data_IF_343949240855
#
_entry.id   IF_343949240855
#
_cell.length_a   1.000
_cell.length_b   1.000
_cell.length_c   1.000
_cell.angle_alpha   90.00
_cell.angle_beta   90.00
_cell.angle_gamma   90.00
#
_symmetry.space_group_name_H-M   'P 1'
#
loop_
_entity.id
_entity.type
_entity.pdbx_description
1 polymer ?
#
# COMPACT_ATOMS: atom_id res chain seq x y z
N UNK A 1 36.27 -27.01 -14.79
CA UNK A 1 34.88 -27.30 -15.36
C UNK A 1 34.48 -27.23 -14.18
N UNK A 2 34.58 -27.50 -12.98
CA UNK A 2 33.39 -27.45 -11.73
C UNK A 2 33.56 -26.07 -10.70
N UNK A 3 34.51 -25.36 -11.06
CA UNK A 3 34.25 -24.01 -10.92
C UNK A 3 33.22 -23.06 -11.79
N UNK A 4 32.57 -23.41 -12.74
CA UNK A 4 31.52 -22.39 -13.36
C UNK A 4 30.20 -23.01 -12.76
N UNK A 5 30.19 -24.14 -12.17
CA UNK A 5 28.63 -24.93 -12.20
C UNK A 5 28.72 -23.90 -10.43
N UNK A 6 29.48 -23.50 -9.59
CA UNK A 6 29.02 -22.82 -8.02
C UNK A 6 28.33 -21.47 -8.32
N UNK A 7 28.91 -20.86 -9.83
CA UNK A 7 28.24 -19.33 -9.87
C UNK A 7 26.95 -19.00 -10.31
N UNK A 8 26.29 -20.09 -10.93
CA UNK A 8 24.95 -20.33 -11.50
C UNK A 8 24.17 -20.41 -10.10
N UNK A 9 23.95 -20.40 -9.13
CA UNK A 9 23.15 -20.95 -7.79
C UNK A 9 22.67 -19.64 -6.75
N UNK A 10 23.18 -18.49 -7.28
CA UNK A 10 23.31 -17.07 -6.78
C UNK A 10 21.98 -15.97 -6.82
N UNK A 11 21.70 -16.17 -8.09
CA UNK A 11 21.10 -14.77 -8.78
C UNK A 11 19.62 -14.88 -9.34
N UNK A 12 18.88 -15.75 -8.41
CA UNK A 12 17.35 -15.17 -8.30
C UNK A 12 16.67 -13.87 -7.50
N UNK A 13 17.16 -13.26 -7.88
CA UNK A 13 16.38 -11.76 -7.38
C UNK A 13 15.46 -11.21 -8.80
N UNK A 14 14.49 -11.57 -8.14
CA UNK A 14 12.89 -11.74 -8.93
C UNK A 14 12.72 -9.64 -8.95
N UNK A 15 13.11 -9.16 -9.95
CA UNK A 15 13.10 -7.69 -10.56
C UNK A 15 11.34 -7.30 -9.73
N UNK A 16 11.47 -6.18 -8.57
CA UNK A 16 10.20 -6.56 -7.71
C UNK A 16 10.09 -4.96 -7.80
N UNK A 17 9.20 -4.80 -9.37
CA UNK A 17 9.58 -3.26 -9.71
C UNK A 17 8.05 -2.08 -8.55
N UNK A 18 8.35 -3.01 -7.22
CA UNK A 18 7.24 -1.88 -6.61
C UNK A 18 8.20 -1.26 -5.49
N UNK A 19 7.83 -0.47 -5.12
CA UNK A 19 8.90 0.30 -4.44
C UNK A 19 9.05 -0.26 -3.07
N UNK A 20 10.62 -0.90 -2.66
CA UNK A 20 10.55 -1.98 -1.44
C UNK A 20 10.89 -0.97 -0.51
N UNK A 21 10.88 0.31 -0.71
CA UNK A 21 10.95 1.53 0.05
C UNK A 21 9.80 1.79 1.43
N UNK A 22 8.53 1.60 0.89
CA UNK A 22 7.53 1.14 1.76
C UNK A 22 6.98 -0.09 2.60
N UNK A 23 7.80 -1.02 2.01
CA UNK A 23 7.45 -1.97 2.73
C UNK A 23 8.05 -2.44 4.11
N UNK A 24 7.46 -2.66 5.19
CA UNK A 24 7.79 -2.77 6.39
C UNK A 24 7.85 -4.44 7.03
N UNK A 25 7.46 -4.86 6.71
CA UNK A 25 7.06 -6.56 6.71
C UNK A 25 8.54 -7.13 7.37
N UNK A 26 8.38 -7.68 8.52
CA UNK A 26 9.71 -8.32 9.32
C UNK A 26 9.14 -9.86 9.59
N UNK A 27 9.23 -11.19 8.95
CA UNK A 27 8.91 -11.94 9.01
C UNK A 27 9.71 -12.48 10.60
N UNK A 28 8.91 -13.22 11.48
CA UNK A 28 9.75 -13.95 12.33
C UNK A 28 10.56 -14.91 11.84
N UNK A 29 11.72 -14.70 12.67
CA UNK A 29 13.09 -15.41 12.34
C UNK A 29 13.11 -16.48 13.77
N UNK A 30 13.42 -17.82 13.15
CA UNK A 30 13.95 -19.13 13.96
C UNK A 30 15.05 -18.77 15.16
N UNK A 31 15.52 -17.87 14.89
CA UNK A 31 17.06 -17.14 15.23
C UNK A 31 16.30 -16.49 16.72
N UNK A 32 15.27 -16.05 16.82
CA UNK A 32 14.38 -14.80 17.51
C UNK A 32 14.41 -15.64 19.07
N UNK A 33 13.40 -17.15 18.76
CA UNK A 33 13.13 -17.85 19.98
C UNK A 33 13.98 -17.63 21.00
N UNK A 34 13.00 -16.97 22.36
CA UNK A 34 13.02 -16.55 23.42
C UNK A 34 13.91 -14.94 23.85
N UNK A 35 13.97 -14.35 22.49
CA UNK A 35 14.89 -13.24 22.27
C UNK A 35 13.64 -12.00 22.78
N UNK A 36 13.76 -10.80 22.79
CA UNK A 36 13.50 -9.65 23.52
C UNK A 36 14.21 -8.27 21.89
N UNK A 37 13.28 -7.74 20.89
CA UNK A 37 14.52 -7.10 20.13
C UNK A 37 13.77 -5.53 20.65
N UNK A 38 14.87 -4.62 20.45
CA UNK A 38 13.96 -3.61 20.07
C UNK A 38 14.02 -3.10 18.48
N UNK A 39 12.65 -3.05 17.79
CA UNK A 39 12.89 -2.07 16.47
C UNK A 39 12.42 -0.98 16.18
N UNK A 40 13.03 -0.80 15.40
CA UNK A 40 13.09 1.09 14.20
C UNK A 40 12.17 0.95 13.40
N UNK A 41 10.97 1.37 13.01
CA UNK A 41 10.56 1.84 11.72
C UNK A 41 10.64 3.15 11.73
N UNK A 42 11.24 4.04 10.60
CA UNK A 42 11.24 5.48 10.84
C UNK A 42 11.27 5.75 9.21
N UNK A 43 10.46 6.61 8.50
CA UNK A 43 10.67 7.54 7.28
C UNK A 43 10.55 9.24 7.67
N UNK A 44 11.87 10.12 7.42
CA UNK A 44 11.86 11.38 7.12
C UNK A 44 11.46 11.56 5.86
N UNK A 45 11.15 12.48 5.33
CA UNK A 45 10.08 12.78 4.16
C UNK A 45 10.03 13.93 3.49
N UNK A 46 10.20 14.44 2.49
CA UNK A 46 10.11 15.31 1.95
C UNK A 46 8.50 15.08 0.85
N UNK A 47 7.68 15.58 0.50
CA UNK A 47 7.05 15.33 -0.81
C UNK A 47 6.25 16.41 -1.24
N UNK A 48 5.78 16.74 -2.33
CA UNK A 48 5.35 18.22 -3.09
C UNK A 48 4.39 17.93 -4.12
N UNK A 49 3.18 17.95 -3.90
CA UNK A 49 2.10 17.65 -4.92
C UNK A 49 2.04 19.04 -5.56
N UNK A 50 2.80 19.11 -6.99
CA UNK A 50 1.81 20.70 -7.72
C UNK A 50 0.70 20.00 -8.75
N UNK A 51 -0.25 20.01 -8.18
CA UNK A 51 -1.50 19.08 -9.31
C UNK A 51 -2.61 20.56 -9.30
N UNK A 52 -2.96 21.26 -10.48
CA UNK A 52 -3.51 21.75 -11.14
C UNK A 52 -4.97 21.52 -11.68
N UNK A 53 -4.65 20.29 -11.53
CA UNK A 53 -6.57 19.72 -12.09
C UNK A 53 -7.76 20.01 -11.22
N UNK A 54 -8.68 20.51 -11.14
CA UNK A 54 -9.33 20.57 -10.01
C UNK A 54 -10.07 19.37 -9.71
N UNK A 55 -9.61 18.62 -9.67
CA UNK A 55 -9.77 16.93 -8.92
C UNK A 55 -8.90 16.39 -7.78
N UNK A 56 -7.93 17.42 -7.86
CA UNK A 56 -6.55 16.90 -6.41
C UNK A 56 -5.83 17.49 -6.03
N UNK A 57 -6.01 17.72 -4.58
CA UNK A 57 -5.28 18.75 -3.93
C UNK A 57 -3.48 18.56 -4.02
N UNK A 58 -3.53 20.08 -4.45
CA UNK A 58 -1.74 19.68 -4.73
C UNK A 58 -1.47 20.26 -2.96
N UNK A 59 -0.04 19.67 -2.33
CA UNK A 59 0.52 20.21 -1.05
C UNK A 59 1.99 19.75 -1.18
N UNK A 60 2.67 20.80 -0.13
CA UNK A 60 3.94 20.14 -0.05
C UNK A 60 4.28 19.91 1.63
N UNK A 61 4.28 18.51 1.91
CA UNK A 61 4.80 17.97 3.13
C UNK A 61 5.95 17.67 3.68
N UNK A 62 6.61 18.16 4.47
CA UNK A 62 7.55 17.33 5.08
C UNK A 62 7.64 17.01 7.10
N UNK A 63 8.64 16.12 7.09
CA UNK A 63 8.06 15.51 8.08
C UNK A 63 9.04 14.29 8.49
N UNK A 64 8.58 13.49 9.40
CA UNK A 64 9.06 12.41 9.70
C UNK A 64 8.17 12.12 10.62
N UNK A 65 8.04 10.28 10.37
CA UNK A 65 7.82 9.52 11.57
C UNK A 65 8.57 8.15 12.45
N UNK A 66 8.14 8.08 13.42
CA UNK A 66 8.73 6.96 14.27
C UNK A 66 8.11 5.76 15.23
N UNK A 67 8.20 4.75 14.60
CA UNK A 67 7.82 3.77 15.37
C UNK A 67 8.42 2.61 16.40
N UNK A 68 9.19 3.52 17.31
CA UNK A 68 9.96 2.49 17.84
C UNK A 68 8.96 1.47 18.71
N UNK A 69 8.98 -0.18 18.54
CA UNK A 69 8.66 -1.31 19.35
C UNK A 69 9.63 -2.40 19.75
N UNK A 70 8.88 -3.09 20.84
CA UNK A 70 9.76 -4.07 21.75
C UNK A 70 8.89 -5.10 21.09
N UNK A 71 9.97 -6.39 20.50
CA UNK A 71 9.56 -7.48 19.66
C UNK A 71 9.79 -8.75 20.59
N UNK A 72 8.81 -8.93 21.25
CA UNK A 72 9.26 -10.15 21.96
C UNK A 72 8.84 -11.75 21.31
N UNK A 73 9.48 -12.14 20.75
CA UNK A 73 9.74 -13.88 20.48
C UNK A 73 9.86 -15.07 21.65
N UNK A 74 8.58 -15.66 21.31
CA UNK A 74 8.37 -16.61 22.15
C UNK A 74 9.04 -17.89 21.95
N UNK A 75 8.93 -18.03 20.63
CA UNK A 75 9.43 -19.01 19.73
C UNK A 75 9.11 -19.00 18.30
N UNK A 76 9.76 -19.67 17.39
CA UNK A 76 9.87 -19.56 16.20
C UNK A 76 8.61 -19.13 15.45
N UNK A 77 7.55 -19.69 15.83
CA UNK A 77 6.01 -19.49 15.38
C UNK A 77 5.20 -18.20 15.87
N UNK A 78 5.30 -17.77 17.22
CA UNK A 78 5.03 -16.81 17.83
C UNK A 78 5.43 -15.06 18.35
N UNK A 79 5.67 -14.21 18.16
CA UNK A 79 5.80 -13.01 18.48
C UNK A 79 4.85 -11.70 19.08
N UNK A 80 5.21 -11.09 20.00
CA UNK A 80 4.06 -9.95 20.44
C UNK A 80 5.25 -8.98 20.04
N UNK A 81 4.45 -7.73 19.54
CA UNK A 81 4.70 -6.57 19.73
C UNK A 81 4.09 -5.26 20.29
N UNK A 82 4.91 -4.54 21.18
CA UNK A 82 4.37 -3.37 21.39
C UNK A 82 5.26 -1.88 20.98
N UNK A 83 4.66 -0.75 20.90
CA UNK A 83 5.14 0.20 21.22
C UNK A 83 4.23 1.50 20.56
N UNK A 84 4.92 2.65 20.30
CA UNK A 84 4.46 3.73 19.47
C UNK A 84 4.29 4.24 18.45
N UNK A 85 3.80 4.50 17.25
CA UNK A 85 3.24 5.50 16.29
C UNK A 85 3.65 7.12 16.73
N UNK A 86 5.07 7.79 16.01
CA UNK A 86 4.85 9.47 16.05
C UNK A 86 4.64 9.77 14.64
N UNK A 87 3.97 11.05 14.71
CA UNK A 87 4.28 11.66 13.40
C UNK A 87 4.31 13.14 13.89
N UNK A 88 5.28 13.42 13.03
CA UNK A 88 5.91 15.30 13.62
C UNK A 88 5.68 16.11 11.71
N UNK A 89 4.94 16.60 11.57
CA UNK A 89 5.51 17.54 10.54
C UNK A 89 6.48 18.87 10.45
N UNK A 90 7.28 19.23 9.76
CA UNK A 90 7.51 20.29 9.97
C UNK A 90 6.60 21.59 10.02
N UNK A 91 6.91 22.81 10.41
CA UNK A 91 6.27 23.97 10.67
C UNK A 91 4.95 23.77 12.16
N UNK A 92 4.75 22.75 12.53
CA UNK A 92 4.02 22.24 13.65
C UNK A 92 4.67 22.23 15.31
N UNK A 93 4.46 22.79 15.74
CA UNK A 93 4.74 22.67 17.42
C UNK A 93 4.62 21.52 18.25
N UNK A 94 3.55 20.60 17.61
CA UNK A 94 3.09 19.60 18.23
C UNK A 94 3.13 17.93 17.30
N UNK A 95 3.43 16.74 17.86
CA UNK A 95 2.80 15.62 17.40
C UNK A 95 1.59 15.76 16.61
N UNK A 96 1.80 15.36 15.31
CA UNK A 96 0.40 15.52 14.61
C UNK A 96 -0.33 14.04 14.77
N UNK A 97 0.43 12.89 15.07
CA UNK A 97 -0.01 11.84 15.99
C UNK A 97 0.61 11.24 16.69
N UNK A 98 -0.39 11.01 17.38
CA UNK A 98 0.60 9.61 18.88
C UNK A 98 -0.55 8.29 18.58
N UNK A 99 -0.01 7.66 17.91
CA UNK A 99 -0.85 6.06 18.30
C UNK A 99 0.09 4.57 19.05
N UNK A 100 -0.72 4.36 20.04
CA UNK A 100 -0.27 3.25 20.61
C UNK A 100 -0.41 2.08 19.68
N UNK A 101 0.34 1.21 20.02
CA UNK A 101 0.91 0.23 18.44
C UNK A 101 0.78 -1.38 19.29
N UNK A 102 -0.11 -2.05 18.81
CA UNK A 102 -0.05 -3.76 19.47
C UNK A 102 0.13 -4.54 18.33
N UNK A 103 0.97 -5.42 18.28
CA UNK A 103 0.38 -6.97 17.63
C UNK A 103 1.19 -7.88 17.82
N UNK A 104 -0.08 -9.39 17.61
CA UNK A 104 0.40 -10.46 17.78
C UNK A 104 0.43 -11.57 16.38
N UNK A 105 1.73 -11.67 16.00
CA UNK A 105 2.18 -12.62 14.55
C UNK A 105 2.61 -13.88 15.25
N UNK A 106 1.35 -14.93 14.78
CA UNK A 106 1.64 -16.08 14.66
C UNK A 106 1.59 -16.68 13.41
N UNK A 107 2.38 -17.68 13.19
CA UNK A 107 3.05 -18.46 12.08
C UNK A 107 2.81 -19.32 12.01
N UNK A 108 1.53 -20.06 12.03
CA UNK A 108 1.13 -21.83 11.83
C UNK A 108 2.10 -22.74 11.39
N UNK A 109 2.08 -22.50 10.03
CA UNK A 109 3.10 -22.88 9.02
C UNK A 109 3.68 -21.63 8.20
N UNK A 110 4.76 -22.50 7.95
CA UNK A 110 6.33 -21.96 6.78
C UNK A 110 5.46 -20.44 5.94
N UNK A 111 4.10 -20.59 5.12
CA UNK A 111 3.52 -20.20 4.19
C UNK A 111 2.50 -19.28 4.81
N UNK A 112 2.12 -19.14 6.00
CA UNK A 112 0.79 -18.55 6.60
C UNK A 112 1.55 -17.93 7.96
N UNK A 113 1.08 -16.75 7.61
CA UNK A 113 1.14 -15.57 9.34
C UNK A 113 -0.13 -14.68 9.19
N UNK A 114 -0.44 -14.99 10.38
CA UNK A 114 -1.22 -14.29 10.82
C UNK A 114 -1.35 -13.24 11.93
N UNK A 115 -1.81 -11.96 11.77
CA UNK A 115 -1.18 -10.73 12.67
C UNK A 115 -2.69 -10.11 12.78
N UNK A 116 -2.83 -9.90 14.37
CA UNK A 116 -4.11 -9.29 15.32
C UNK A 116 -3.55 -7.97 15.60
N UNK A 117 -4.19 -6.71 15.45
CA UNK A 117 -4.04 -5.84 15.88
C UNK A 117 -3.02 -4.58 15.39
N UNK A 118 -1.71 -4.28 15.66
CA UNK A 118 -1.37 -3.42 14.21
C UNK A 118 -1.07 -4.27 13.14
N UNK A 119 -1.50 -4.18 12.15
CA UNK A 119 -1.15 -4.93 11.23
C UNK A 119 -0.02 -4.19 9.99
N UNK A 120 0.47 -4.83 9.12
CA UNK A 120 1.49 -4.64 7.74
C UNK A 120 0.69 -3.67 7.17
N UNK A 121 -0.07 -2.67 7.04
CA UNK A 121 -0.78 -1.71 6.27
C UNK A 121 -0.46 -0.94 5.24
N UNK A 122 -1.01 -0.50 4.54
CA UNK A 122 -0.99 0.93 3.66
C UNK A 122 0.38 0.46 2.70
N UNK A 123 1.21 0.77 2.04
CA UNK A 123 2.14 0.46 1.02
C UNK A 123 2.48 -0.87 0.89
N UNK A 124 2.46 -1.90 2.17
CA UNK A 124 2.48 -2.74 2.40
C UNK A 124 1.71 -4.26 1.54
N UNK A 125 0.39 -3.92 1.20
CA UNK A 125 -0.87 -4.35 0.94
C UNK A 125 -0.68 -4.30 -0.88
N UNK A 126 0.85 -3.70 -1.33
CA UNK A 126 0.81 -3.66 -2.74
C UNK A 126 -0.56 -3.18 -3.65
N UNK A 127 -1.58 -2.87 -3.44
CA UNK A 127 -2.30 -2.36 -3.95
C UNK A 127 -2.16 -1.04 -5.36
N UNK A 128 -2.92 -1.61 -6.41
CA UNK A 128 -2.67 -0.80 -7.48
C UNK A 128 -3.33 0.95 -7.23
N UNK A 129 -2.25 1.97 -7.86
CA UNK A 129 -2.68 3.42 -8.07
C UNK A 129 -4.14 3.88 -8.23
N UNK A 130 -5.19 3.06 -8.97
CA UNK A 130 -6.28 3.20 -8.53
C UNK A 130 -7.05 2.73 -7.83
N UNK A 131 -6.66 1.97 -6.77
CA UNK A 131 -7.07 1.45 -5.79
C UNK A 131 -6.40 1.95 -4.50
N UNK A 132 -5.40 2.48 -4.51
CA UNK A 132 -5.09 3.33 -3.27
C UNK A 132 -3.71 4.32 -3.32
N UNK A 133 -3.82 5.39 -2.50
CA UNK A 133 -3.18 6.49 -2.76
C UNK A 133 -2.10 6.13 -1.85
N UNK A 134 -0.78 6.61 -2.37
CA UNK A 134 0.82 6.17 -1.68
C UNK A 134 0.86 7.41 -0.58
N UNK A 135 -0.20 8.63 -0.81
CA UNK A 135 0.10 9.89 0.35
C UNK A 135 -0.60 9.15 1.63
N UNK A 136 -1.39 8.68 1.42
CA UNK A 136 -2.15 7.93 2.98
C UNK A 136 -1.48 7.26 3.99
N UNK A 137 0.07 6.61 3.46
CA UNK A 137 0.98 6.37 3.77
C UNK A 137 1.50 7.35 5.58
N UNK A 138 1.14 7.97 5.08
CA UNK A 138 1.67 9.38 6.39
C UNK A 138 0.59 9.69 7.12
N UNK A 139 -0.63 9.68 6.35
CA UNK A 139 -2.04 10.21 7.42
C UNK A 139 -2.84 8.75 7.99
N UNK A 140 -2.73 8.11 7.21
CA UNK A 140 -3.14 6.72 8.09
C UNK A 140 -2.24 5.37 7.93
N UNK A 141 -1.19 5.58 8.37
CA UNK A 141 0.14 4.68 8.68
C UNK A 141 -0.39 3.42 9.39
N UNK A 142 -1.05 3.64 10.32
CA UNK A 142 -1.60 2.49 11.23
C UNK A 142 -2.70 2.05 11.31
N UNK A 143 -2.48 0.53 10.51
CA UNK A 143 -4.07 -0.03 10.58
C UNK A 143 -3.93 -0.99 11.82
N UNK A 144 -5.27 -1.11 11.50
CA UNK A 144 -5.73 -2.16 13.03
C UNK A 144 -6.49 -3.07 12.63
N UNK A 145 -6.13 -4.53 12.95
CA UNK A 145 -7.00 -5.21 12.60
C UNK A 145 -6.91 -6.84 12.52
N UNK A 146 -7.09 -7.25 11.84
CA UNK A 146 -6.90 -8.92 11.11
C UNK A 146 -5.65 -8.98 10.16
N UNK A 147 -5.10 -10.01 9.73
CA UNK A 147 -4.14 -10.14 8.85
C UNK A 147 -4.27 -11.29 8.22
N UNK A 148 -4.36 -11.65 7.15
CA UNK A 148 -3.56 -13.20 6.76
C UNK A 148 -2.36 -12.62 5.38
N UNK A 149 -1.40 -13.63 5.61
CA UNK A 149 -0.52 -13.17 4.76
C UNK A 149 0.15 -14.54 4.10
N UNK A 150 -0.04 -15.19 3.64
CA UNK A 150 0.03 -16.20 2.34
C UNK A 150 1.04 -16.24 1.50
N UNK A 151 2.65 -16.83 1.69
CA UNK A 151 3.24 -16.67 0.70
C UNK A 151 3.83 -18.20 0.33
N UNK A 152 3.15 -18.88 -1.00
CA UNK A 152 3.91 -20.16 -1.14
C UNK A 152 5.12 -19.46 -2.98
N UNK A 153 5.18 -20.66 -3.00
CA UNK A 153 6.27 -20.36 -4.85
C UNK A 153 5.39 -19.60 -5.54
N UNK A 154 4.56 -20.13 -6.24
CA UNK A 154 3.37 -19.75 -7.06
C UNK A 154 2.24 -18.26 -6.40
N UNK A 155 1.84 -18.75 -5.02
CA UNK A 155 0.72 -17.78 -5.06
C UNK A 155 1.15 -17.08 -3.82
N UNK A 156 0.69 -15.62 -3.74
CA UNK A 156 0.73 -14.57 -2.66
C UNK A 156 -0.10 -14.13 -2.61
N UNK A 157 -0.68 -13.72 -1.41
CA UNK A 157 -2.09 -13.10 -1.16
C UNK A 157 -1.48 -12.57 0.13
N UNK A 158 -2.12 -11.28 0.46
CA UNK A 158 -2.41 -10.53 1.40
C UNK A 158 -4.15 -10.23 1.55
N UNK A 159 -4.07 -10.72 2.69
CA UNK A 159 -5.84 -10.59 3.04
C UNK A 159 -5.85 -10.18 4.58
N UNK A 160 -6.98 -9.00 4.78
CA UNK A 160 -7.00 -8.08 5.44
C UNK A 160 -8.77 -7.56 5.85
N UNK A 161 -8.59 -7.00 7.14
CA UNK A 161 -9.64 -5.95 7.77
C UNK A 161 -9.06 -5.21 8.39
N UNK A 162 -9.02 -4.16 8.25
CA UNK A 162 -8.92 -2.96 9.05
C UNK A 162 -9.92 -2.39 9.09
N UNK A 163 -9.82 -1.95 10.70
CA UNK A 163 -11.06 -1.51 11.22
C UNK A 163 -10.73 0.47 12.16
N UNK A 164 -11.18 1.01 10.95
CA UNK A 164 -10.29 2.16 10.38
C UNK A 164 -11.24 3.54 11.72
N UNK A 165 -12.50 2.94 11.82
CA UNK A 165 -13.49 3.81 12.82
C UNK A 165 -14.36 3.12 13.91
N UNK A 166 -14.29 2.61 14.97
CA UNK A 166 -14.81 2.02 16.02
C UNK A 166 -15.76 2.85 16.50
N UNK A 167 -16.99 2.74 16.54
CA UNK A 167 -17.54 3.38 17.17
C UNK A 167 -18.58 2.96 18.56
N UNK A 168 -18.93 4.01 19.20
CA UNK A 168 -20.04 3.49 20.48
C UNK A 168 -21.32 3.76 20.79
N UNK A 169 -21.93 3.78 21.74
CA UNK A 169 -23.62 4.10 21.57
C UNK A 169 -23.39 5.53 22.14
N UNK A 170 -23.67 6.46 21.27
CA UNK A 170 -24.29 7.77 21.11
C UNK A 170 -22.95 8.72 20.83
N UNK A 171 -21.75 7.84 19.84
CA UNK A 171 -21.28 8.64 18.82
C UNK A 171 -21.67 9.11 17.36
N UNK A 172 -21.19 10.64 17.46
CA UNK A 172 -21.49 11.00 16.02
C UNK A 172 -20.59 10.72 15.12
N UNK A 173 -19.93 10.18 14.63
CA UNK A 173 -19.31 9.19 13.73
C UNK A 173 -19.51 8.30 13.06
N UNK A 174 -19.70 7.44 12.13
CA UNK A 174 -19.80 6.89 11.36
C UNK A 174 -19.04 5.31 11.95
N UNK A 175 -19.14 4.20 11.82
CA UNK A 175 -17.87 3.21 11.79
C UNK A 175 -17.33 3.47 10.33
N UNK A 176 -16.73 2.93 10.42
CA UNK A 176 -15.70 2.89 9.29
C UNK A 176 -14.59 1.26 9.40
N UNK A 177 -14.81 0.13 8.23
CA UNK A 177 -14.13 -0.69 7.77
C UNK A 177 -13.82 -1.11 6.73
N UNK A 178 -12.57 -1.49 6.53
CA UNK A 178 -12.17 -1.79 4.87
C UNK A 178 -11.40 -3.33 5.27
N UNK A 179 -12.34 -3.94 4.17
CA UNK A 179 -11.73 -5.34 4.37
C UNK A 179 -10.70 -5.65 2.69
N UNK A 180 -9.90 -5.58 2.32
CA UNK A 180 -8.65 -6.12 1.32
C UNK A 180 -8.42 -7.57 1.24
N UNK A 181 -7.83 -7.44 0.10
CA UNK A 181 -7.30 -8.36 -0.63
C UNK A 181 -5.89 -8.38 -1.67
N UNK A 182 -4.86 -8.12 -1.52
CA UNK A 182 -3.84 -8.13 -2.86
C UNK A 182 -3.17 -9.42 -3.03
N UNK A 183 -3.59 -9.98 -4.19
CA UNK A 183 -3.08 -11.60 -4.36
C UNK A 183 -2.37 -11.60 -5.81
N UNK A 184 -1.63 -12.21 -5.90
CA UNK A 184 -0.78 -12.99 -6.93
C UNK A 184 -0.71 -14.37 -7.96
N UNK A 185 -0.41 -14.88 -8.47
CA UNK A 185 -0.51 -15.71 -9.42
C UNK A 185 0.46 -16.06 -9.89
N UNK A 186 1.91 -16.63 -9.89
CA UNK A 186 2.52 -16.79 -11.27
C UNK A 186 2.59 -17.90 -11.47
N UNK A 187 1.83 -17.55 -12.69
CA UNK A 187 1.59 -18.62 -14.37
C UNK A 187 2.84 -19.03 -15.20
N UNK A 188 3.95 -18.59 -14.71
CA UNK A 188 4.61 -18.78 -16.07
C UNK A 188 6.16 -18.23 -15.01
N UNK A 189 6.89 -19.28 -15.16
CA UNK A 189 8.06 -18.91 -14.51
C UNK A 189 9.66 -19.76 -15.11
N UNK A 190 10.26 -19.29 -16.39
CA UNK A 190 11.09 -20.11 -16.73
C UNK A 190 11.95 -18.95 -17.22
N UNK A 191 13.56 -19.54 -17.24
CA UNK A 191 14.81 -18.24 -17.77
C UNK A 191 14.96 -16.84 -17.48
N UNK A 192 14.41 -16.00 -18.21
CA UNK A 192 14.02 -14.59 -17.86
C UNK A 192 12.99 -13.96 -17.79
N UNK A 193 11.69 -14.94 -18.30
CA UNK A 193 10.04 -14.45 -18.17
C UNK A 193 9.48 -14.92 -17.31
N UNK A 194 8.96 -13.63 -15.81
CA UNK A 194 7.51 -14.49 -15.45
C UNK A 194 6.63 -13.61 -15.37
N UNK A 195 5.70 -14.19 -15.43
CA UNK A 195 4.55 -14.01 -15.88
C UNK A 195 3.53 -14.12 -14.25
N UNK A 196 2.64 -13.25 -14.19
CA UNK A 196 2.05 -12.90 -13.02
C UNK A 196 0.15 -12.18 -13.21
N UNK A 197 -0.40 -13.07 -12.50
CA UNK A 197 -1.99 -12.50 -12.86
C UNK A 197 -2.59 -11.79 -11.08
N UNK A 198 -2.33 -10.05 -11.08
CA UNK A 198 -2.89 -9.62 -9.82
C UNK A 198 -4.08 -9.87 -9.88
N UNK A 199 -4.38 -9.89 -8.29
CA UNK A 199 -6.14 -9.98 -8.33
C UNK A 199 -6.08 -8.92 -7.16
N UNK A 200 -6.63 -7.96 -7.06
CA UNK A 200 -7.13 -7.39 -5.65
C UNK A 200 -8.85 -6.89 -5.46
N UNK A 201 -8.81 -6.82 -4.34
CA UNK A 201 -10.19 -6.17 -4.11
C UNK A 201 -10.24 -5.15 -2.55
N UNK A 202 -11.27 -4.37 -2.55
CA UNK A 202 -11.21 -3.36 -1.50
C UNK A 202 -12.85 -3.42 -1.25
N UNK A 203 -13.25 -3.74 0.17
CA UNK A 203 -14.69 -3.41 -0.20
C UNK A 203 -14.33 -2.34 1.50
N UNK A 204 -14.78 -1.07 1.34
CA UNK A 204 -14.67 -0.06 2.00
C UNK A 204 -16.72 0.14 2.80
N UNK A 205 -16.73 0.03 3.70
CA UNK A 205 -18.09 0.68 4.66
C UNK A 205 -18.12 1.74 5.54
N UNK A 206 -19.09 2.26 5.16
CA UNK A 206 -19.12 3.29 6.06
C UNK A 206 -20.86 3.13 6.73
N UNK A 207 -21.19 3.13 8.33
CA UNK A 207 -22.28 2.90 8.75
C UNK A 207 -22.14 2.14 10.04
N UNK A 208 -22.92 1.73 10.42
CA UNK A 208 -23.13 1.21 11.87
C UNK A 208 -24.69 0.58 12.30
N UNK A 209 -24.82 -0.39 12.60
CA UNK A 209 -26.19 -0.75 13.62
C UNK A 209 -26.18 -0.31 14.82
N UNK A 210 -25.14 0.54 15.58
CA UNK A 210 -24.72 1.30 16.17
C UNK A 210 -24.87 2.59 16.32
N UNK A 211 -25.88 3.36 17.11
CA UNK A 211 -26.07 5.13 16.41
C UNK A 211 -25.86 5.41 14.96
N UNK A 212 -27.17 4.93 14.40
CA UNK A 212 -27.38 5.62 13.18
C UNK A 212 -27.62 7.03 13.10
N UNK A 213 -26.89 7.56 12.09
CA UNK A 213 -26.80 9.25 11.93
C UNK A 213 -27.78 9.02 10.89
N UNK A 214 -28.90 9.88 11.02
CA UNK A 214 -30.17 10.00 9.35
C UNK A 214 -29.41 10.79 8.60
N UNK A 215 -28.63 11.50 8.48
CA UNK A 215 -28.19 12.58 7.46
C UNK A 215 -26.87 11.48 6.73
N UNK A 216 -26.42 10.61 7.31
CA UNK A 216 -25.18 9.52 6.88
C UNK A 216 -25.62 8.59 6.55
N UNK A 217 -25.87 8.13 5.74
CA UNK A 217 -26.71 6.24 5.32
C UNK A 217 -25.21 5.64 5.15
N UNK A 218 -26.01 4.76 5.03
CA UNK A 218 -24.75 2.88 5.36
C UNK A 218 -24.01 2.53 4.12
N UNK A 219 -23.34 3.29 3.26
CA UNK A 219 -22.56 3.22 2.28
C UNK A 219 -21.70 2.27 2.34
N UNK A 220 -21.65 1.47 0.91
CA UNK A 220 -20.49 0.14 1.04
C UNK A 220 -20.15 0.08 -0.37
N UNK A 221 -18.76 0.28 -0.80
CA UNK A 221 -18.35 0.02 -2.02
C UNK A 221 -17.54 -0.80 -1.85
N UNK A 222 -17.43 -1.28 -3.44
CA UNK A 222 -16.67 -2.17 -3.85
C UNK A 222 -15.83 -2.10 -5.21
N UNK A 223 -14.24 -2.37 -4.85
CA UNK A 223 -13.51 -1.96 -6.15
C UNK A 223 -12.63 -3.30 -5.88
N UNK A 224 -12.51 -3.61 -7.11
CA UNK A 224 -11.80 -4.83 -7.59
C UNK A 224 -10.66 -4.42 -8.94
N UNK A 225 -9.35 -5.46 -9.10
CA UNK A 225 -7.99 -5.26 -9.80
C UNK A 225 -7.54 -6.73 -10.31
N UNK A 226 -8.12 -6.36 -11.30
CA UNK A 226 -7.09 -7.86 -12.00
C UNK A 226 -6.98 -7.51 -13.12
N UNK A 227 -5.68 -8.61 -13.79
CA UNK A 227 -4.74 -8.60 -15.06
C UNK A 227 -3.73 -9.09 -14.87
N UNK A 228 -3.15 -8.92 -16.15
CA UNK A 228 -1.82 -9.85 -16.55
C UNK A 228 -0.40 -8.77 -16.18
N UNK A 229 0.91 -9.67 -15.89
CA UNK A 229 2.03 -8.49 -15.70
C UNK A 229 3.03 -9.77 -16.45
N UNK A 230 4.26 -8.93 -17.09
CA UNK A 230 4.31 -10.20 -18.13
C UNK A 230 6.39 -9.07 -18.00
N UNK A 231 7.01 -9.92 -16.82
CA UNK A 231 8.57 -9.32 -16.37
C UNK A 231 9.57 -10.52 -17.12
N UNK A 232 10.24 -9.60 -17.69
CA UNK A 232 11.82 -10.13 -18.69
C UNK A 232 13.35 -9.67 -18.08
N UNK A 233 13.77 -10.17 -17.56
CA UNK A 233 15.18 -10.12 -16.76
C UNK A 233 15.92 -10.16 -18.20
N UNK A 234 16.16 -8.99 -18.61
CA UNK A 234 17.08 -9.14 -20.11
C UNK A 234 18.54 -9.35 -19.96
N UNK A 235 19.10 -8.73 -18.81
CA UNK A 235 20.46 -9.02 -18.08
C UNK A 235 20.67 -8.59 -16.41
N UNK A 236 21.77 -8.62 -15.88
CA UNK A 236 21.75 -8.59 -14.05
C UNK A 236 21.36 -7.25 -13.74
N UNK A 237 21.36 -6.32 -15.05
CA UNK A 237 21.04 -4.84 -14.38
C UNK A 237 19.43 -4.33 -15.28
N UNK A 238 19.21 -4.56 -16.35
CA UNK A 238 18.39 -4.16 -17.09
C UNK A 238 16.66 -5.34 -16.96
N UNK A 239 15.60 -4.73 -16.45
CA UNK A 239 14.64 -5.63 -16.87
C UNK A 239 13.43 -4.90 -17.41
N UNK A 240 12.77 -5.32 -18.23
CA UNK A 240 11.33 -4.76 -18.54
C UNK A 240 10.12 -5.23 -18.01
N UNK A 241 9.24 -4.81 -17.74
CA UNK A 241 7.99 -5.54 -17.61
C UNK A 241 6.56 -4.59 -18.45
N UNK A 242 5.67 -5.31 -18.68
CA UNK A 242 4.14 -4.34 -19.42
C UNK A 242 2.90 -5.30 -18.44
N UNK A 243 1.96 -4.60 -18.28
CA UNK A 243 0.89 -5.09 -17.74
C UNK A 243 -0.02 -4.24 -17.88
N UNK A 244 -1.32 -5.23 -18.40
CA UNK A 244 -2.77 -4.97 -18.48
C UNK A 244 -3.61 -4.99 -17.77
N UNK A 245 -4.06 -4.20 -16.78
CA UNK A 245 -5.06 -4.32 -15.56
C UNK A 245 -7.10 -4.16 -15.95
N UNK A 246 -7.64 -4.66 -15.76
CA UNK A 246 -8.91 -3.90 -15.33
C UNK A 246 -9.17 -4.09 -13.92
N UNK A 247 -9.57 -2.63 -13.40
CA UNK A 247 -10.63 -1.89 -12.42
C UNK A 247 -11.85 -2.08 -12.39
N UNK A 248 -12.42 -2.61 -11.11
CA UNK A 248 -13.78 -2.31 -11.14
C UNK A 248 -14.60 -1.46 -10.36
N UNK A 249 -15.57 -0.69 -10.50
CA UNK A 249 -16.34 -0.45 -8.90
C UNK A 249 -17.51 -0.51 -9.11
N UNK A 250 -17.98 -0.82 -7.87
CA UNK A 250 -19.23 -0.81 -7.48
C UNK A 250 -19.65 -0.53 -6.33
N UNK A 251 -20.93 0.82 -6.50
CA UNK A 251 -21.65 0.93 -5.09
C UNK A 251 -23.03 -0.04 -4.91
N UNK A 252 -22.45 -1.06 -3.50
CA UNK A 252 -23.16 -2.06 -3.38
C UNK A 252 -24.36 -1.58 -2.39
N UNK A 253 -23.94 -0.50 -2.03
CA UNK A 253 -25.02 0.48 -1.00
C UNK A 253 -24.74 1.69 -1.10
N UNK A 254 -25.56 2.55 -1.88
CA UNK A 254 -25.20 3.66 -1.80
C UNK A 254 -26.98 4.87 -1.47
N UNK A 255 -26.64 6.05 -0.69
CA UNK A 255 -27.41 6.99 -0.40
C UNK A 255 -28.02 6.96 -1.64
N UNK A 256 -30.02 6.76 -1.41
CA UNK A 256 -30.27 6.98 -2.19
C UNK A 256 -30.21 8.77 -2.62
N UNK A 257 -31.58 8.79 -4.13
CA UNK A 257 -31.34 10.21 -5.12
C UNK A 257 -32.17 10.97 -4.07
N UNK A 258 -30.82 12.21 -3.66
CA UNK A 258 -31.69 13.33 -2.65
C UNK A 258 -31.43 13.05 -1.82
N UNK A 259 -31.11 11.93 -0.51
CA UNK A 259 -30.00 12.21 0.38
C UNK A 259 -28.66 12.29 0.15
N UNK A 260 -28.27 11.62 -0.79
CA UNK A 260 -26.70 11.59 -1.45
C UNK A 260 -26.36 13.52 -1.24
N UNK A 261 -25.52 13.60 -0.23
CA UNK A 261 -25.21 15.11 -0.56
C UNK A 261 -24.90 15.06 -2.21
N UNK A 262 -23.66 14.18 -2.89
CA UNK A 262 -23.29 14.19 -4.28
C UNK A 262 -23.59 13.01 -5.15
N UNK A 263 -23.92 13.05 -6.28
CA UNK A 263 -24.13 12.02 -7.09
C UNK A 263 -22.95 11.03 -7.34
N UNK A 264 -23.09 10.00 -7.07
CA UNK A 264 -22.59 8.34 -7.32
C UNK A 264 -23.30 7.50 -8.12
N UNK A 265 -22.09 7.72 -9.18
CA UNK A 265 -22.82 6.51 -10.34
C UNK A 265 -22.60 4.99 -9.46
N UNK A 266 -23.85 4.55 -9.98
CA UNK A 266 -23.91 2.42 -9.07
C UNK A 266 -22.37 1.66 -9.84
N UNK A 267 -22.16 1.42 -10.94
CA UNK A 267 -20.95 1.03 -11.73
C UNK A 267 -19.77 1.47 -12.30
N UNK A 268 -18.99 2.02 -12.06
CA UNK A 268 -17.26 2.66 -13.04
C UNK A 268 -16.60 0.69 -13.05
N UNK A 269 -15.80 1.29 -14.71
CA UNK A 269 -14.97 0.41 -15.20
C UNK A 269 -13.36 1.28 -15.74
N UNK A 270 -12.37 0.45 -15.56
CA UNK A 270 -10.98 1.53 -16.03
C UNK A 270 -10.03 0.10 -16.52
N UNK A 271 -9.73 0.53 -17.23
CA UNK A 271 -8.07 0.05 -17.79
C UNK A 271 -6.83 0.55 -17.67
N UNK A 272 -5.93 -0.28 -17.27
CA UNK A 272 -4.51 0.57 -16.85
C UNK A 272 -3.63 -0.60 -17.47
N UNK A 273 -2.73 0.09 -18.79
CA UNK A 273 -1.82 -0.17 -19.04
C UNK A 273 -0.28 0.29 -18.29
N UNK A 274 0.27 -0.62 -18.42
CA UNK A 274 1.69 0.00 -17.34
C UNK A 274 3.10 -0.70 -18.63
N UNK A 275 3.74 0.14 -18.70
CA UNK A 275 5.77 -0.68 -19.06
C UNK A 275 6.08 0.21 -18.10
N UNK A 276 7.32 -0.82 -17.83
CA UNK A 276 8.15 -0.36 -16.35
C UNK A 276 9.67 -0.76 -16.94
N UNK A 277 10.55 0.00 -16.72
CA UNK A 277 11.86 -0.16 -17.23
C UNK A 277 12.90 -0.32 -16.29
N UNK A 278 13.29 -0.70 -15.52
CA UNK A 278 14.33 -0.88 -14.84
C UNK A 278 15.81 -1.08 -15.23
N UNK A 279 16.70 -0.62 -14.28
CA UNK A 279 18.25 0.00 -14.29
C UNK A 279 19.03 -0.16 -13.40
N UNK A 280 19.53 -0.96 -12.68
CA UNK A 280 19.75 -1.32 -11.81
C UNK A 280 19.08 -0.52 -9.89
N UNK A 281 19.39 0.55 -9.65
CA UNK A 281 18.22 1.59 -8.75
C UNK A 281 17.57 1.95 -9.25
N UNK A 282 17.27 2.87 -10.50
CA UNK A 282 16.46 3.36 -11.30
C UNK A 282 15.32 2.63 -12.10
N UNK A 283 14.53 3.07 -12.39
CA UNK A 283 13.08 3.25 -12.22
C UNK A 283 12.67 4.02 -13.21
N UNK A 284 11.66 3.31 -14.16
CA UNK A 284 10.40 4.03 -15.01
C UNK A 284 9.29 3.58 -15.18
N UNK A 285 8.46 4.15 -15.25
CA UNK A 285 6.98 3.38 -15.59
C UNK A 285 6.08 4.67 -16.39
N UNK A 286 5.49 4.08 -17.23
CA UNK A 286 4.82 5.09 -17.93
C UNK A 286 3.11 4.22 -17.74
N UNK A 287 2.38 4.81 -18.46
CA UNK A 287 0.84 4.36 -18.32
C UNK A 287 0.05 5.18 -18.57
N UNK A 288 -0.73 3.79 -19.39
CA UNK A 288 -2.17 4.82 -19.85
C UNK A 288 -3.54 4.34 -18.92
N UNK A 289 -4.31 5.22 -18.22
CA UNK A 289 -5.14 4.78 -17.69
C UNK A 289 -6.40 5.28 -18.47
N UNK A 290 -7.42 4.36 -18.56
CA UNK A 290 -8.98 5.00 -19.16
C UNK A 290 -9.95 4.56 -18.86
N UNK A 291 -10.58 5.58 -18.07
CA UNK A 291 -11.84 4.88 -17.38
C UNK A 291 -13.31 5.20 -17.18
N UNK A 292 -14.20 4.92 -16.70
CA UNK A 292 -15.57 5.48 -17.23
C UNK A 292 -16.13 5.03 -15.33
N UNK A 293 -16.89 5.86 -14.93
CA UNK A 293 -17.28 5.99 -14.06
C UNK A 293 -16.86 5.49 -12.57
N UNK A 294 -15.46 5.72 -12.85
CA UNK A 294 -14.66 5.01 -12.13
C UNK A 294 -14.17 5.34 -10.53
N UNK A 295 -14.79 4.87 -9.49
CA UNK A 295 -14.59 5.53 -8.03
C UNK A 295 -13.73 4.76 -6.77
N UNK A 296 -13.15 5.03 -6.26
CA UNK A 296 -12.22 3.96 -5.49
C UNK A 296 -11.75 5.03 -4.44
N UNK A 297 -12.38 4.77 -3.14
CA UNK A 297 -12.41 6.09 -1.75
C UNK A 297 -10.78 6.32 -1.45
N UNK A 298 -9.93 4.64 -1.76
CA UNK A 298 -8.46 4.83 -0.89
C UNK A 298 -7.90 5.12 -1.90
N UNK A 299 -7.73 5.31 -3.54
CA UNK A 299 -7.65 5.51 -4.65
C UNK A 299 -6.51 6.59 -4.65
N UNK A 300 -5.73 6.70 -5.97
CA UNK A 300 -5.45 7.91 -6.52
C UNK A 300 -6.21 9.29 -6.76
N UNK A 301 -6.15 10.58 -6.41
CA UNK A 301 -7.47 11.00 -6.64
C UNK A 301 -7.53 11.22 -8.38
N UNK A 302 -6.03 11.44 -8.87
CA UNK A 302 -6.13 11.66 -10.48
C UNK A 302 -6.52 10.32 -11.11
N UNK A 303 -7.02 9.03 -10.58
CA UNK A 303 -8.00 8.38 -11.42
C UNK A 303 -9.05 7.77 -11.02
N UNK A 304 -9.59 9.30 -10.33
CA UNK A 304 -11.17 8.93 -9.75
C UNK A 304 -11.97 9.65 -10.69
N UNK A 305 -13.50 9.47 -10.66
CA UNK A 305 -14.14 9.97 -11.69
C UNK A 305 -14.84 11.04 -10.76
N UNK A 306 -14.97 11.41 -9.07
CA UNK A 306 -15.31 12.64 -8.37
C UNK A 306 -14.23 13.33 -7.90
N UNK A 307 -14.26 14.75 -7.62
CA UNK A 307 -13.17 15.34 -7.57
C UNK A 307 -13.28 15.54 -5.96
N UNK A 308 -11.90 15.31 -4.96
CA UNK A 308 -11.56 15.75 -3.82
C UNK A 308 -11.72 17.29 -2.89
N UNK A 309 -11.59 17.97 -4.49
CA UNK A 309 -11.55 19.47 -4.21
C UNK A 309 -13.01 20.19 -3.94
N UNK A 310 -13.84 19.42 -4.64
CA UNK A 310 -15.24 19.69 -5.17
C UNK A 310 -16.28 17.87 -5.51
N UNK A 311 -16.56 17.56 -4.31
CA UNK A 311 -17.16 16.57 -4.93
C UNK A 311 -18.86 16.32 -5.52
N UNK A 312 -19.01 17.85 -6.06
CA UNK A 312 -20.39 17.63 -7.09
C UNK A 312 -19.25 17.60 -8.37
N UNK A 313 -18.14 17.84 -8.51
CA UNK A 313 -17.46 17.86 -9.91
C UNK A 313 -17.47 16.44 -10.37
N UNK A 314 -18.33 16.29 -11.21
CA UNK A 314 -17.91 14.86 -11.71
C UNK A 314 -17.95 14.77 -13.08
N UNK A 315 -16.28 14.06 -13.46
CA UNK A 315 -16.51 13.00 -14.78
C UNK A 315 -16.73 11.99 -14.91
N UNK A 316 -17.52 11.29 -16.15
CA UNK A 316 -17.93 9.94 -16.67
C UNK A 316 -17.04 9.57 -17.11
N UNK A 317 -15.70 10.40 -17.85
CA UNK A 317 -14.57 9.63 -18.62
C UNK A 317 -13.72 9.91 -18.13
N UNK A 318 -12.26 9.33 -18.13
CA UNK A 318 -11.53 9.68 -17.72
C UNK A 318 -10.03 9.21 -18.89
N UNK A 319 -8.90 9.76 -19.15
CA UNK A 319 -7.88 9.83 -20.24
C UNK A 319 -6.62 10.01 -19.46
N UNK A 320 -5.66 9.47 -18.64
CA UNK A 320 -4.50 9.60 -17.85
C UNK A 320 -3.55 9.31 -18.39
N UNK A 321 -2.32 10.04 -18.85
CA UNK A 321 -1.08 9.36 -19.21
C UNK A 321 -0.15 9.69 -17.64
N UNK A 322 0.67 8.39 -17.27
CA UNK A 322 1.12 8.25 -16.14
C UNK A 322 2.85 8.24 -16.98
N UNK A 323 3.63 8.74 -15.87
CA UNK A 323 4.93 8.83 -15.34
C UNK A 323 5.38 8.65 -14.39
N UNK A 324 5.89 7.87 -13.89
CA UNK A 324 7.05 7.94 -13.00
C UNK A 324 8.25 7.49 -13.14
N UNK A 325 9.41 8.30 -12.19
CA UNK A 325 10.55 7.93 -12.48
C UNK A 325 11.01 8.01 -10.94
N UNK A 326 11.76 6.74 -10.62
CA UNK A 326 12.67 6.58 -9.26
C UNK A 326 13.85 5.87 -9.22
N UNK A 327 14.70 6.76 -7.69
CA UNK A 327 16.08 6.21 -7.64
C UNK A 327 15.86 5.40 -6.36
N UNK A 328 16.22 4.30 -6.15
CA UNK A 328 16.27 3.84 -4.58
C UNK A 328 17.76 3.15 -4.60
N UNK A 329 18.09 2.71 -3.02
CA UNK A 329 19.32 2.64 -2.57
C UNK A 329 19.13 2.39 -1.31
N UNK A 330 20.24 1.34 -0.93
CA UNK A 330 20.22 1.32 0.41
C UNK A 330 21.69 1.36 0.28
N UNK A 331 21.59 2.30 1.61
CA UNK A 331 22.73 3.56 2.21
C UNK A 331 23.45 1.96 3.01
N UNK A 332 22.97 1.49 4.17
CA UNK A 332 23.58 0.15 4.76
C UNK A 332 22.18 -0.25 5.19
N UNK A 333 22.62 -1.76 5.69
CA UNK A 333 21.60 -2.38 6.42
C UNK A 333 20.19 -2.05 7.10
N UNK A 334 19.58 -1.88 6.68
CA UNK A 334 18.37 -1.38 6.97
C UNK A 334 17.76 0.00 6.96
N UNK A 335 18.68 0.88 6.12
CA UNK A 335 18.45 2.33 5.98
C UNK A 335 18.81 2.67 3.75
N UNK A 336 17.13 2.76 4.08
CA UNK A 336 17.15 3.15 2.13
C UNK A 336 17.13 4.57 2.23
N UNK A 337 17.00 5.60 0.99
CA UNK A 337 16.79 6.28 0.36
C UNK A 337 16.40 6.43 -0.71
N UNK A 338 14.66 6.92 -1.00
CA UNK A 338 14.71 6.91 -2.73
C UNK A 338 14.46 7.98 -2.93
N UNK A 339 14.46 8.95 -3.97
CA UNK A 339 13.66 9.80 -4.53
C UNK A 339 12.68 9.68 -5.86
N UNK A 340 11.58 10.25 -5.76
CA UNK A 340 10.67 10.34 -7.18
C UNK A 340 10.37 11.24 -7.39
N UNK A 341 9.79 10.93 -8.68
CA UNK A 341 9.15 12.58 -9.94
C UNK A 341 7.90 11.19 -10.38
N UNK A 342 6.79 11.95 -10.03
CA UNK A 342 5.46 11.69 -11.08
C UNK A 342 5.09 12.42 -11.91
N UNK A 343 4.35 12.08 -12.74
CA UNK A 343 3.84 12.69 -13.45
C UNK A 343 2.54 12.12 -14.23
N UNK A 344 1.07 12.75 -14.18
CA UNK A 344 -0.19 12.89 -14.62
C UNK A 344 -0.80 13.55 -15.63
N UNK A 345 -1.11 13.25 -17.25
CA UNK A 345 -1.48 14.43 -17.84
C UNK A 345 -2.94 13.66 -18.21
N UNK A 346 -3.93 14.84 -17.72
CA UNK A 346 -5.14 14.82 -17.92
C UNK A 346 -5.44 14.84 -19.49
N UNK A 347 -5.60 14.14 -20.57
CA UNK A 347 -5.98 14.52 -21.75
C UNK A 347 -7.85 15.28 -22.29
N UNK A 348 -8.25 15.03 -21.19
CA UNK A 348 -9.76 15.45 -21.35
C UNK A 348 -9.93 16.83 -20.71
N UNK A 349 -9.08 17.26 -19.44
CA UNK A 349 -9.08 18.26 -19.54
C UNK A 349 -8.11 19.22 -19.38
N UNK A 350 -6.84 18.91 -20.40
CA UNK A 350 -5.53 19.16 -20.81
C UNK A 350 -4.85 19.93 -19.54
N UNK A 351 -5.04 19.41 -18.48
CA UNK A 351 -4.25 19.79 -17.08
C UNK A 351 -2.94 18.56 -17.22
N UNK A 352 -1.70 19.30 -16.45
CA UNK A 352 -0.60 18.63 -16.38
C UNK A 352 -0.40 18.75 -14.87
N UNK A 353 -0.28 17.38 -14.33
CA UNK A 353 0.00 17.78 -12.70
C UNK A 353 1.18 16.44 -12.34
N UNK A 354 1.68 16.85 -11.41
CA UNK A 354 3.45 16.18 -11.07
C UNK A 354 3.37 16.18 -9.49
N UNK A 355 4.48 15.31 -9.09
CA UNK A 355 4.72 15.12 -7.74
C UNK A 355 6.20 14.87 -7.82
N UNK A 356 7.07 15.33 -6.75
CA UNK A 356 8.30 15.04 -6.27
C UNK A 356 8.72 14.76 -5.06
N UNK A 357 9.69 13.69 -4.58
CA UNK A 357 9.56 13.57 -2.98
C UNK A 357 11.10 12.88 -3.00
N UNK A 358 11.64 12.95 -1.57
CA UNK A 358 13.01 11.96 -1.01
C UNK A 358 12.16 11.32 0.27
N UNK A 359 12.75 10.74 0.20
CA UNK A 359 12.43 10.06 1.61
C UNK A 359 13.52 8.99 2.03
N UNK A 360 14.16 9.15 3.65
CA UNK A 360 14.55 7.86 4.29
C UNK A 360 14.44 7.63 5.26
N UNK A 361 14.16 5.93 5.19
CA UNK A 361 13.46 5.22 5.62
C UNK A 361 14.75 4.52 6.64
N UNK A 362 14.61 4.20 7.80
CA UNK A 362 15.13 3.34 9.03
C UNK A 362 14.37 2.17 9.00
N UNK A 363 14.41 0.91 8.96
CA UNK A 363 13.81 -0.11 9.71
C UNK A 363 14.60 -1.34 9.98
N UNK A 364 15.48 -1.03 11.19
CA UNK A 364 16.25 -1.58 12.21
C UNK A 364 15.71 -2.34 13.56
N UNK A 365 16.46 -3.69 13.77
CA UNK A 365 15.94 -4.72 14.80
C UNK A 365 17.18 -4.47 15.63
N UNK A 366 17.17 -4.49 16.90
CA UNK A 366 18.35 -4.63 17.59
C UNK A 366 18.49 -5.41 18.86
N UNK A 367 18.83 -6.75 19.00
CA UNK A 367 18.88 -7.35 20.14
C UNK A 367 19.48 -6.86 21.49
N UNK A 368 18.15 -7.04 22.37
CA UNK A 368 18.65 -6.21 23.64
C UNK A 368 18.89 -7.38 24.46
N UNK A 369 17.64 -8.59 24.86
CA UNK A 369 18.01 -9.38 25.55
C UNK A 369 17.22 -10.90 25.46
N UNK A 370 18.00 -12.00 25.87
CA UNK A 370 17.70 -13.01 25.84
C UNK A 370 16.78 -13.82 27.14
N UNK A 371 15.71 -14.21 26.92
CA UNK A 371 14.51 -14.34 27.78
C UNK A 371 14.77 -15.84 28.42
N UNK A 372 14.38 -16.58 30.02
CA UNK A 372 14.54 -17.73 30.10
C UNK A 372 13.57 -18.10 29.28
N UNK A 373 13.80 -19.51 28.51
CA UNK A 373 12.58 -20.04 28.38
C UNK A 373 11.59 -19.96 29.51
N UNK A 374 10.19 -19.74 29.13
CA UNK A 374 9.21 -19.88 29.98
C UNK A 374 8.80 -21.43 29.89
N UNK A 375 8.76 -22.66 31.08
CA UNK A 375 8.84 -23.74 30.76
C UNK A 375 7.02 -24.02 30.83
#
# INVERSE_FOLDING_TARGET
MVMMFVMMLLFTNSSKAQTKTFQTFQPIKPDFSGKLHFHVESTGFFKNNEYFSPYAYGYTGIGIYFKPTLDYYFNKNLSISAGVYLLKYSGLDHLSQTIPVFSIRYKPIKSLNIIIGNIYGTANHQLAEPLFRYDLFYQHHIENGLQFLLNTKRFKSDLWLNWRNFIQLGDTTQEELTVGSSSSITVYDKQSITVTVPVQFLFNHWGGQLSPLPHKPITTIFNGYIGAKADWQLNEKWSLGVSENLALYNGLSLPEEGIAEHFLPKHGLGSYLKMNLNYSNWHIMAGYWHAKNFIAPLGETQFQSISEINPDLYRKNINLITGKMWFNKSIVKGVMIEARFEQYYDRDNRTFDYSYGLWLRVNSSFFLVKAKPVK
#
